data_IF_804941606265
#
_entry.id   IF_804941606265
#
_cell.length_a   1.000
_cell.length_b   1.000
_cell.length_c   1.000
_cell.angle_alpha   90.00
_cell.angle_beta   90.00
_cell.angle_gamma   90.00
#
_symmetry.space_group_name_H-M   'P 1'
#
loop_
_entity.id
_entity.type
_entity.pdbx_description
1 polymer ?
#
# COMPACT_ATOMS: atom_id res chain seq x y z
N UNK A 1 -67.85 -16.89 41.14
CA UNK A 1 -67.54 -16.48 39.96
C UNK A 1 -67.22 -17.09 39.51
N UNK A 2 -66.72 -18.35 38.81
CA UNK A 2 -67.19 -18.85 37.76
C UNK A 2 -66.04 -18.71 36.50
N UNK A 3 -66.05 -19.27 35.51
CA UNK A 3 -65.47 -20.85 34.86
C UNK A 3 -65.51 -21.50 33.78
N UNK A 4 -64.61 -22.00 33.31
CA UNK A 4 -64.51 -23.25 33.04
C UNK A 4 -63.42 -23.63 32.33
N UNK A 5 -62.61 -24.97 32.50
CA UNK A 5 -62.44 -26.12 31.58
C UNK A 5 -62.78 -26.31 30.71
N UNK A 6 -61.71 -26.25 29.65
CA UNK A 6 -61.10 -28.03 28.87
C UNK A 6 -60.13 -28.48 28.08
N UNK A 7 -59.92 -29.56 28.52
CA UNK A 7 -59.13 -30.42 27.58
C UNK A 7 -58.98 -30.45 25.94
N UNK A 8 -58.16 -30.51 25.15
CA UNK A 8 -57.98 -31.07 23.91
C UNK A 8 -56.70 -31.14 23.32
N UNK A 9 -56.94 -32.81 22.85
CA UNK A 9 -55.78 -33.45 22.72
C UNK A 9 -55.25 -32.87 20.63
N UNK A 10 -54.35 -33.40 20.23
CA UNK A 10 -54.20 -34.01 18.98
C UNK A 10 -53.61 -32.66 17.55
N UNK A 11 -52.42 -33.63 17.14
CA UNK A 11 -52.31 -34.62 16.21
C UNK A 11 -52.77 -33.64 14.31
N UNK A 12 -51.36 -33.64 13.89
CA UNK A 12 -50.98 -34.13 12.56
C UNK A 12 -51.66 -32.92 11.51
N UNK A 13 -51.30 -33.14 10.43
CA UNK A 13 -50.92 -33.18 8.95
C UNK A 13 -49.66 -32.71 8.20
N UNK A 14 -48.79 -33.89 7.58
CA UNK A 14 -48.73 -34.28 6.55
C UNK A 14 -48.35 -33.47 4.99
N UNK A 15 -47.03 -33.54 4.83
CA UNK A 15 -46.68 -34.27 3.72
C UNK A 15 -45.60 -33.77 2.92
N UNK A 16 -45.24 -33.51 1.98
CA UNK A 16 -44.48 -34.34 0.53
C UNK A 16 -43.33 -33.02 0.20
N UNK A 17 -42.57 -33.89 0.70
CA UNK A 17 -41.34 -35.19 0.24
C UNK A 17 -41.63 -34.98 -1.79
N UNK A 18 -40.19 -34.69 -2.05
CA UNK A 18 -40.11 -35.27 -3.18
C UNK A 18 -38.58 -35.68 -3.40
N UNK A 19 -38.16 -37.21 -3.39
CA UNK A 19 -36.83 -37.80 -3.43
C UNK A 19 -36.64 -38.02 -5.30
N UNK A 20 -35.43 -37.53 -5.60
CA UNK A 20 -35.00 -38.46 -6.91
C UNK A 20 -33.39 -38.54 -6.78
N UNK A 21 -32.98 -39.48 -6.41
CA UNK A 21 -31.11 -39.81 -6.59
C UNK A 21 -31.11 -40.04 -8.19
N UNK A 22 -29.47 -40.37 -8.27
CA UNK A 22 -28.86 -39.40 -8.99
C UNK A 22 -28.50 -40.41 -10.52
N UNK A 23 -27.90 -39.82 -11.47
CA UNK A 23 -27.03 -40.68 -12.46
C UNK A 23 -25.95 -40.43 -12.63
N UNK A 24 -24.88 -41.39 -13.09
CA UNK A 24 -23.41 -41.44 -13.21
C UNK A 24 -23.42 -41.46 -14.34
N UNK A 25 -22.92 -40.23 -15.47
CA UNK A 25 -22.14 -40.85 -16.70
C UNK A 25 -20.59 -40.05 -16.61
N UNK A 26 -19.42 -41.50 -16.64
CA UNK A 26 -18.44 -40.97 -17.08
C UNK A 26 -18.04 -40.50 -17.96
N UNK A 27 -17.17 -39.77 -18.19
CA UNK A 27 -16.51 -39.50 -19.75
C UNK A 27 -15.09 -38.79 -19.40
N UNK A 28 -13.89 -39.63 -19.12
CA UNK A 28 -12.45 -39.37 -19.75
C UNK A 28 -12.37 -38.38 -20.56
N UNK A 29 -11.95 -36.93 -20.42
CA UNK A 29 -11.33 -35.63 -21.04
C UNK A 29 -10.34 -35.41 -20.35
N UNK A 30 -9.34 -35.88 -20.74
CA UNK A 30 -7.69 -35.40 -20.77
C UNK A 30 -7.56 -34.07 -20.93
N UNK A 31 -7.57 -33.37 -19.92
CA UNK A 31 -6.72 -31.95 -19.79
C UNK A 31 -5.41 -32.24 -19.53
N UNK A 32 -4.33 -31.94 -19.90
CA UNK A 32 -3.25 -32.57 -20.02
C UNK A 32 -2.69 -31.20 -19.77
N UNK A 33 -2.96 -31.06 -18.24
CA UNK A 33 -1.65 -29.58 -17.86
C UNK A 33 -0.11 -30.19 -17.73
N UNK A 34 0.09 -30.28 -19.00
CA UNK A 34 1.44 -29.52 -19.16
C UNK A 34 2.04 -28.57 -18.19
N UNK A 35 2.14 -28.76 -17.27
CA UNK A 35 3.30 -27.99 -16.44
C UNK A 35 4.86 -27.96 -17.27
N UNK A 36 4.82 -27.09 -18.17
CA UNK A 36 6.16 -26.37 -18.31
C UNK A 36 6.43 -26.33 -17.46
N UNK A 37 7.75 -27.47 -16.90
CA UNK A 37 8.79 -27.15 -16.37
C UNK A 37 9.34 -26.09 -16.94
N UNK A 38 9.69 -25.01 -16.65
CA UNK A 38 10.48 -24.03 -17.20
C UNK A 38 12.04 -24.35 -16.72
N UNK A 39 12.63 -25.01 -17.98
CA UNK A 39 13.98 -25.41 -18.16
C UNK A 39 14.51 -24.10 -17.77
N UNK A 40 14.58 -24.03 -16.57
CA UNK A 40 15.86 -23.16 -16.59
C UNK A 40 17.03 -22.50 -16.71
N UNK A 41 17.09 -21.56 -17.80
CA UNK A 41 18.35 -21.79 -18.40
C UNK A 41 19.64 -21.45 -17.65
N UNK A 42 20.88 -22.37 -17.86
CA UNK A 42 21.89 -22.45 -17.39
C UNK A 42 22.94 -21.35 -17.00
N UNK A 43 22.00 -19.59 -17.35
CA UNK A 43 22.48 -18.54 -17.27
C UNK A 43 21.59 -18.38 -16.18
N UNK A 44 19.99 -18.15 -16.16
CA UNK A 44 19.39 -17.88 -14.77
C UNK A 44 19.31 -19.05 -13.57
N UNK A 45 19.83 -19.87 -13.50
CA UNK A 45 20.62 -20.64 -12.67
C UNK A 45 21.90 -20.36 -12.07
N UNK A 46 23.00 -19.70 -13.33
CA UNK A 46 24.17 -19.39 -12.45
C UNK A 46 23.45 -17.49 -12.16
N UNK A 47 22.51 -16.68 -12.67
CA UNK A 47 22.38 -15.91 -11.86
C UNK A 47 21.91 -16.01 -10.88
N UNK A 48 20.85 -17.07 -9.89
CA UNK A 48 20.31 -17.14 -8.58
C UNK A 48 21.37 -17.78 -8.04
N UNK A 49 22.66 -18.06 -8.42
CA UNK A 49 23.92 -18.65 -7.16
C UNK A 49 24.44 -17.40 -7.43
N UNK A 50 24.77 -16.71 -8.34
CA UNK A 50 25.42 -14.91 -8.10
C UNK A 50 24.55 -14.19 -7.00
N UNK A 51 23.46 -14.36 -6.98
CA UNK A 51 22.25 -13.84 -6.33
C UNK A 51 22.61 -14.00 -4.18
N UNK A 52 22.90 -15.89 -4.49
CA UNK A 52 22.71 -16.58 -3.38
C UNK A 52 24.03 -15.85 -2.87
N UNK A 53 25.52 -15.89 -3.64
CA UNK A 53 27.04 -15.70 -3.08
C UNK A 53 27.00 -14.27 -2.77
N UNK A 54 26.14 -13.24 -2.86
CA UNK A 54 25.84 -11.95 -2.84
C UNK A 54 25.78 -11.91 -1.25
N UNK A 55 24.35 -12.77 -1.13
CA UNK A 55 23.83 -12.62 0.25
C UNK A 55 24.53 -12.79 1.19
N UNK A 56 25.37 -14.00 1.11
CA UNK A 56 26.39 -14.64 2.08
C UNK A 56 27.46 -14.06 2.33
N UNK A 57 28.46 -13.30 0.88
CA UNK A 57 29.23 -12.10 1.71
C UNK A 57 28.72 -11.04 2.39
N UNK A 58 27.73 -10.43 1.78
CA UNK A 58 26.99 -9.53 2.98
C UNK A 58 26.90 -10.02 4.53
N UNK A 59 26.23 -10.98 4.61
CA UNK A 59 26.20 -11.73 6.20
C UNK A 59 27.24 -11.58 6.68
N UNK A 60 28.86 -11.67 5.73
CA UNK A 60 30.11 -12.52 6.35
C UNK A 60 30.31 -10.75 7.02
N UNK A 61 30.34 -10.62 5.64
CA UNK A 61 30.58 -8.45 5.70
C UNK A 61 30.30 -8.13 7.54
N UNK A 62 29.09 -8.46 7.92
CA UNK A 62 28.11 -8.15 9.24
C UNK A 62 28.84 -8.62 10.24
N UNK A 63 29.43 -10.15 9.74
CA UNK A 63 29.82 -10.62 11.11
C UNK A 63 31.21 -10.30 11.44
N UNK A 64 32.32 -9.98 10.00
CA UNK A 64 33.40 -9.13 10.38
C UNK A 64 33.54 -7.66 10.98
N UNK A 65 32.29 -7.17 10.36
CA UNK A 65 32.16 -6.07 11.56
C UNK A 65 31.68 -5.67 12.97
N UNK A 66 30.98 -6.68 13.29
CA UNK A 66 30.39 -7.27 14.56
C UNK A 66 32.30 -7.74 15.62
N UNK A 67 32.91 -8.57 14.71
CA UNK A 67 34.07 -8.74 15.45
C UNK A 67 34.59 -7.61 15.86
N UNK A 68 35.13 -6.84 14.73
CA UNK A 68 36.41 -5.87 15.40
C UNK A 68 35.50 -4.49 16.17
N UNK A 69 35.89 -4.13 17.50
CA UNK A 69 35.07 -2.86 18.34
C UNK A 69 35.65 -1.43 17.25
N UNK A 70 34.40 -0.93 18.03
CA UNK A 70 34.59 0.62 16.94
C UNK A 70 35.93 1.35 17.57
N UNK A 71 36.24 1.33 18.85
CA UNK A 71 37.50 1.81 19.02
C UNK A 71 38.97 1.65 18.15
N UNK A 72 39.07 0.86 17.62
CA UNK A 72 40.61 -0.26 17.35
C UNK A 72 40.72 0.22 15.56
N UNK A 73 40.87 1.61 15.57
CA UNK A 73 41.23 1.96 14.03
C UNK A 73 42.44 1.28 13.43
N UNK A 74 43.36 0.66 14.03
CA UNK A 74 44.04 -0.30 13.04
C UNK A 74 43.36 -1.43 12.49
N UNK A 75 42.69 -2.02 13.20
CA UNK A 75 41.62 -3.13 12.65
C UNK A 75 40.75 -2.64 12.22
N UNK A 76 40.36 -1.68 12.17
CA UNK A 76 38.83 -1.27 11.52
C UNK A 76 39.49 -0.62 9.96
N UNK A 77 40.59 0.01 9.60
CA UNK A 77 41.59 -0.10 8.29
C UNK A 77 41.68 -1.55 7.94
N UNK A 78 42.19 -2.38 8.41
CA UNK A 78 42.55 -3.85 8.05
C UNK A 78 40.95 -4.84 7.28
N UNK A 79 40.14 -4.41 8.21
CA UNK A 79 38.97 -5.16 8.05
C UNK A 79 38.32 -4.24 7.08
N UNK A 80 38.27 -2.92 6.51
CA UNK A 80 38.08 -2.13 5.25
C UNK A 80 38.84 -2.85 3.72
N UNK A 81 40.13 -2.84 4.09
CA UNK A 81 41.11 -3.71 2.69
C UNK A 81 40.43 -4.87 2.59
N UNK A 82 40.14 -5.76 4.13
CA UNK A 82 39.33 -7.15 3.66
C UNK A 82 38.52 -7.33 3.45
N UNK A 83 37.24 -6.42 3.59
CA UNK A 83 36.02 -6.42 3.00
C UNK A 83 35.94 -5.87 1.62
N UNK A 84 36.98 -4.71 0.78
CA UNK A 84 37.03 -4.61 -0.28
C UNK A 84 37.49 -5.78 -1.06
N UNK A 85 38.52 -6.67 -0.33
CA UNK A 85 39.40 -7.40 -1.40
C UNK A 85 37.92 -8.76 -1.91
N UNK A 86 37.60 -8.80 -0.54
CA UNK A 86 36.31 -10.15 -0.45
C UNK A 86 35.52 -9.56 -1.92
N UNK A 87 34.82 -8.79 -2.04
CA UNK A 87 34.22 -7.78 -2.43
C UNK A 87 34.93 -7.91 -3.77
N UNK A 88 35.96 -7.86 -4.23
CA UNK A 88 36.58 -7.14 -5.63
C UNK A 88 36.62 -8.78 -6.16
N UNK A 89 37.36 -9.95 -5.12
CA UNK A 89 37.45 -11.55 -5.88
C UNK A 89 36.18 -11.92 -6.18
N UNK A 90 35.00 -11.75 -5.12
CA UNK A 90 33.85 -12.30 -5.40
C UNK A 90 32.88 -11.56 -7.27
N UNK A 91 33.28 -10.33 -7.36
CA UNK A 91 32.89 -10.07 -8.77
C UNK A 91 33.30 -9.92 -9.46
N UNK A 92 34.84 -10.43 -9.59
CA UNK A 92 36.21 -11.36 -10.55
C UNK A 92 35.62 -12.46 -11.02
N UNK A 93 35.15 -13.30 -9.79
CA UNK A 93 34.38 -14.59 -9.85
C UNK A 93 33.02 -14.72 -11.18
N UNK A 94 32.19 -13.86 -10.71
CA UNK A 94 31.13 -13.99 -11.56
C UNK A 94 31.24 -13.21 -12.71
N UNK A 95 31.62 -12.21 -12.54
CA UNK A 95 32.55 -11.77 -14.26
C UNK A 95 32.91 -13.16 -15.39
N UNK A 96 34.12 -13.55 -14.61
CA UNK A 96 34.88 -14.60 -15.35
C UNK A 96 33.66 -15.78 -15.63
N UNK A 97 32.71 -15.82 -14.65
CA UNK A 97 31.65 -17.63 -14.86
C UNK A 97 30.67 -16.84 -15.82
N UNK A 98 30.45 -15.49 -15.95
CA UNK A 98 29.60 -14.89 -16.99
C UNK A 98 29.91 -15.14 -18.28
N UNK A 99 31.91 -14.43 -18.65
CA UNK A 99 32.66 -14.72 -19.87
C UNK A 99 32.34 -16.21 -20.09
N UNK A 100 32.78 -17.24 -19.25
CA UNK A 100 32.80 -18.49 -19.80
C UNK A 100 31.64 -19.29 -20.47
N UNK A 101 30.50 -18.71 -19.85
CA UNK A 101 29.07 -19.16 -20.84
C UNK A 101 28.86 -18.20 -21.66
N UNK A 102 29.34 -16.84 -21.89
CA UNK A 102 28.91 -16.66 -23.39
C UNK A 102 29.90 -16.80 -24.30
N UNK A 103 31.15 -17.50 -24.01
CA UNK A 103 31.94 -18.18 -24.58
C UNK A 103 31.69 -19.44 -25.25
N UNK A 104 30.93 -20.46 -24.49
CA UNK A 104 30.40 -21.25 -24.59
C UNK A 104 29.27 -21.65 -25.34
N UNK A 105 27.94 -20.22 -25.18
CA UNK A 105 27.16 -20.74 -25.70
C UNK A 105 27.54 -19.81 -27.44
N UNK A 106 28.68 -19.09 -27.34
CA UNK A 106 29.39 -18.70 -28.62
C UNK A 106 30.00 -19.91 -29.29
N UNK A 107 30.60 -21.04 -28.93
CA UNK A 107 31.07 -22.18 -29.14
C UNK A 107 30.06 -23.24 -29.92
N UNK A 108 28.76 -23.28 -28.87
CA UNK A 108 27.53 -24.01 -29.89
C UNK A 108 26.74 -23.48 -31.02
N UNK A 109 27.77 -22.35 -31.47
CA UNK A 109 26.92 -21.88 -32.90
C UNK A 109 28.11 -21.85 -33.83
N UNK A 110 29.06 -22.69 -33.73
CA UNK A 110 29.45 -23.30 -34.87
C UNK A 110 29.74 -24.34 -35.85
N UNK A 111 29.14 -25.52 -34.97
CA UNK A 111 29.12 -26.90 -35.24
C UNK A 111 28.03 -26.74 -36.28
N UNK A 112 27.13 -25.71 -36.63
CA UNK A 112 26.25 -25.77 -37.91
C UNK A 112 26.88 -24.88 -39.12
N UNK A 113 27.85 -24.61 -39.57
CA UNK A 113 28.49 -24.51 -41.20
C UNK A 113 29.89 -25.07 -41.18
N UNK A 114 29.56 -26.24 -41.20
CA UNK A 114 30.92 -26.53 -42.16
C UNK A 114 30.78 -27.40 -43.26
N UNK A 115 30.95 -26.30 -44.15
CA UNK A 115 31.95 -26.97 -45.55
C UNK A 115 31.00 -26.20 -46.44
N UNK A 116 32.77 -25.15 -47.06
CA UNK A 116 32.91 -24.48 -48.64
C UNK A 116 34.52 -23.83 -48.54
N UNK A 117 35.28 -25.07 -48.91
CA UNK A 117 36.65 -25.05 -49.51
C UNK A 117 36.47 -23.40 -50.05
N UNK A 118 37.96 -22.40 -49.29
CA UNK A 118 39.56 -22.47 -50.11
C UNK A 118 39.27 -21.45 -50.98
N UNK A 119 40.33 -20.29 -50.46
CA UNK A 119 41.33 -19.66 -51.50
C UNK A 119 42.44 -18.61 -50.91
N UNK A 120 43.49 -19.12 -50.46
CA UNK A 120 44.75 -18.77 -50.58
C UNK A 120 44.99 -16.69 -50.13
N UNK A 121 45.94 -16.70 -49.37
CA UNK A 121 47.18 -16.30 -49.36
C UNK A 121 47.47 -14.88 -48.68
N UNK A 122 48.76 -15.00 -47.71
CA UNK A 122 49.67 -13.91 -47.61
C UNK A 122 49.62 -12.95 -45.90
N UNK A 123 49.95 -13.48 -45.19
CA UNK A 123 50.95 -12.92 -43.95
C UNK A 123 50.64 -11.24 -43.85
N UNK A 124 50.42 -11.39 -42.25
CA UNK A 124 50.49 -10.08 -41.08
C UNK A 124 50.15 -10.58 -39.81
N UNK A 125 51.46 -10.86 -39.47
CA UNK A 125 51.47 -11.11 -38.23
C UNK A 125 51.04 -9.81 -37.31
N UNK A 126 50.34 -9.24 -36.66
CA UNK A 126 50.18 -8.44 -35.92
C UNK A 126 48.83 -8.39 -34.83
N UNK A 127 50.36 -8.95 -33.31
CA UNK A 127 49.33 -8.91 -32.34
C UNK A 127 48.29 -7.91 -32.17
N UNK A 128 47.58 -7.45 -32.22
CA UNK A 128 46.30 -6.74 -31.76
C UNK A 128 46.20 -6.76 -30.12
N UNK A 129 46.95 -5.97 -29.49
CA UNK A 129 46.83 -5.72 -28.20
C UNK A 129 45.48 -5.25 -28.00
N UNK A 130 44.39 -5.58 -27.25
CA UNK A 130 43.53 -4.92 -27.01
C UNK A 130 43.86 -3.73 -25.63
N UNK A 131 44.09 -3.00 -26.14
CA UNK A 131 44.36 -1.42 -24.90
C UNK A 131 43.39 -1.47 -24.33
N UNK A 132 43.20 -2.07 -22.97
CA UNK A 132 42.35 -1.51 -22.18
C UNK A 132 42.68 -0.21 -21.96
N UNK A 133 41.74 0.70 -22.62
CA UNK A 133 41.40 2.66 -22.64
C UNK A 133 41.13 2.83 -20.48
N UNK A 134 42.22 3.53 -20.24
CA UNK A 134 42.09 3.83 -19.08
C UNK A 134 40.89 4.95 -18.69
N UNK A 135 40.00 4.46 -18.43
CA UNK A 135 38.94 5.26 -17.91
C UNK A 135 39.11 6.33 -17.25
N UNK A 136 39.08 7.49 -18.03
CA UNK A 136 39.47 8.64 -17.20
C UNK A 136 38.52 8.81 -15.70
N UNK A 137 39.41 9.83 -14.90
CA UNK A 137 39.16 10.55 -13.51
C UNK A 137 37.18 10.70 -13.76
N UNK A 138 37.22 11.44 -14.80
CA UNK A 138 36.05 12.10 -14.98
C UNK A 138 35.36 11.45 -15.30
N UNK A 139 35.18 10.72 -16.07
CA UNK A 139 34.27 9.32 -16.73
C UNK A 139 33.96 8.68 -15.66
N UNK A 140 34.52 8.10 -14.70
CA UNK A 140 34.27 7.24 -13.07
C UNK A 140 33.49 7.82 -12.05
N UNK A 141 33.74 9.24 -11.93
CA UNK A 141 32.80 9.89 -11.52
C UNK A 141 31.72 10.05 -11.63
N UNK A 142 31.11 9.77 -13.16
CA UNK A 142 29.97 10.35 -14.15
C UNK A 142 29.26 8.85 -13.76
N UNK A 143 30.02 8.04 -14.05
CA UNK A 143 29.50 6.42 -13.96
C UNK A 143 29.31 6.01 -12.34
N UNK A 144 29.70 6.92 -10.84
CA UNK A 144 29.33 6.39 -10.04
C UNK A 144 28.39 7.51 -9.43
N UNK A 145 28.05 8.60 -10.07
CA UNK A 145 26.75 9.76 -10.18
C UNK A 145 25.40 8.58 -10.64
N UNK A 146 25.70 8.20 -11.85
CA UNK A 146 24.82 7.76 -12.50
C UNK A 146 24.43 6.79 -11.49
N UNK A 147 25.36 5.63 -11.46
CA UNK A 147 24.83 4.19 -10.16
C UNK A 147 24.15 4.86 -9.54
N UNK A 148 24.64 5.82 -8.55
CA UNK A 148 24.31 6.04 -7.51
C UNK A 148 22.44 6.99 -7.70
N UNK A 149 22.33 7.65 -8.82
CA UNK A 149 20.89 8.09 -9.32
C UNK A 149 19.97 6.74 -9.59
N UNK A 150 20.71 5.89 -10.21
CA UNK A 150 20.39 4.16 -10.65
C UNK A 150 19.69 3.46 -9.42
N UNK A 151 20.81 3.61 -8.60
CA UNK A 151 20.31 3.00 -7.28
C UNK A 151 19.03 3.67 -6.15
N UNK A 152 18.77 4.85 -6.59
CA UNK A 152 18.12 5.42 -5.65
C UNK A 152 16.66 5.46 -6.53
N UNK A 153 16.40 5.23 -8.19
CA UNK A 153 15.68 5.16 -8.58
C UNK A 153 15.01 3.95 -8.49
N UNK A 154 15.78 2.82 -8.48
CA UNK A 154 15.52 1.22 -8.23
C UNK A 154 15.04 1.24 -6.68
N UNK A 155 15.64 1.71 -5.89
CA UNK A 155 15.07 2.11 -4.54
C UNK A 155 13.87 2.55 -4.78
N UNK A 156 13.08 3.81 -5.27
CA UNK A 156 12.04 4.57 -5.60
C UNK A 156 10.92 3.08 -6.04
N UNK A 157 11.38 2.63 -7.23
CA UNK A 157 10.54 1.57 -8.24
C UNK A 157 10.17 0.02 -6.76
N UNK A 158 10.82 -0.04 -6.05
CA UNK A 158 10.78 -1.26 -5.31
C UNK A 158 9.74 -0.81 -4.50
N UNK A 159 9.85 0.60 -3.72
CA UNK A 159 8.85 1.07 -2.81
C UNK A 159 7.84 1.23 -3.30
N UNK A 160 7.81 1.49 -4.64
CA UNK A 160 6.27 2.07 -5.40
C UNK A 160 5.70 0.28 -5.61
N UNK A 161 6.06 -0.26 -6.04
CA UNK A 161 6.01 -1.84 -6.19
C UNK A 161 5.06 -2.34 -4.74
N UNK A 162 6.32 -2.18 -3.92
CA UNK A 162 5.49 -2.31 -2.16
C UNK A 162 4.30 -2.07 -2.07
N UNK A 163 4.34 -0.75 -2.24
CA UNK A 163 3.35 0.67 -2.31
C UNK A 163 1.86 -0.51 -2.61
N UNK A 164 1.90 -0.62 -3.84
CA UNK A 164 0.85 -1.03 -4.95
C UNK A 164 0.29 -2.14 -4.05
N UNK A 165 0.32 -3.06 -3.43
CA UNK A 165 -0.06 -4.03 -2.69
C UNK A 165 -0.22 -3.92 -1.13
N UNK A 166 0.43 -2.78 -0.86
CA UNK A 166 -0.19 -1.85 0.39
C UNK A 166 -1.47 -1.99 0.76
N UNK A 167 -1.81 -1.59 1.87
CA UNK A 167 -3.49 -1.30 2.70
C UNK A 167 -4.01 -0.14 2.02
N UNK A 168 -2.76 1.45 2.01
CA UNK A 168 -3.51 2.12 1.41
C UNK A 168 -4.56 2.45 0.17
N UNK A 169 -3.08 1.79 -1.13
CA UNK A 169 -3.58 1.45 -2.20
C UNK A 169 -4.44 0.48 -2.51
N UNK A 170 -5.16 -0.58 -1.52
CA UNK A 170 -6.23 -1.13 -1.40
C UNK A 170 -7.58 -0.30 -1.12
N UNK A 171 -7.17 0.07 0.05
CA UNK A 171 -8.29 0.75 0.52
C UNK A 171 -9.14 2.13 -0.73
N UNK A 172 -7.89 3.10 -1.16
CA UNK A 172 -8.40 3.72 -1.82
C UNK A 172 -8.87 3.38 -3.42
N UNK A 173 -8.20 2.15 -3.70
CA UNK A 173 -9.20 1.20 -4.65
C UNK A 173 -10.73 0.77 -4.36
N UNK A 174 -10.43 0.02 -3.58
CA UNK A 174 -11.81 -0.08 -2.78
C UNK A 174 -13.29 1.17 -2.66
N UNK A 175 -12.63 2.13 -2.30
CA UNK A 175 -13.69 3.40 -2.04
C UNK A 175 -13.74 4.17 -3.34
N UNK A 176 -12.84 4.19 -4.30
CA UNK A 176 -12.96 4.45 -5.57
C UNK A 176 -13.95 3.96 -6.92
N UNK A 177 -13.87 2.50 -6.21
CA UNK A 177 -15.00 1.52 -6.99
C UNK A 177 -16.39 1.91 -6.46
N UNK A 178 -16.86 2.21 -4.97
CA UNK A 178 -18.22 2.72 -4.62
C UNK A 178 -18.58 3.70 -4.84
N UNK A 179 -17.45 4.87 -4.86
CA UNK A 179 -17.73 6.19 -5.32
C UNK A 179 -18.16 6.02 -6.47
N UNK A 180 -17.29 5.36 -7.52
CA UNK A 180 -17.94 5.43 -8.94
C UNK A 180 -19.15 4.86 -9.09
N UNK A 181 -19.82 3.66 -8.24
CA UNK A 181 -20.94 3.25 -8.43
C UNK A 181 -21.74 4.50 -7.75
N UNK A 182 -21.48 5.91 -7.09
CA UNK A 182 -22.91 6.49 -6.76
C UNK A 182 -22.27 7.86 -7.68
N UNK A 183 -21.36 7.87 -8.58
CA UNK A 183 -21.19 8.30 -9.87
C UNK A 183 -20.51 9.80 -8.98
N UNK A 184 -19.75 9.88 -7.74
CA UNK A 184 -18.54 10.16 -6.90
C UNK A 184 -17.56 9.83 -7.65
N UNK A 185 -16.52 10.90 -6.81
CA UNK A 185 -15.13 10.96 -6.89
C UNK A 185 -14.36 11.22 -5.41
N UNK A 186 -12.79 11.32 -5.00
CA UNK A 186 -12.59 11.23 -3.61
C UNK A 186 -12.13 12.77 -4.41
N UNK A 187 -12.41 14.27 -3.39
CA UNK A 187 -12.26 15.15 -3.22
C UNK A 187 -10.67 14.85 -1.97
N UNK A 188 -9.46 15.47 -2.21
CA UNK A 188 -8.61 15.39 -1.37
C UNK A 188 -8.62 16.19 -0.49
N UNK A 189 -8.57 16.24 0.94
CA UNK A 189 -8.69 17.23 1.50
C UNK A 189 -6.89 17.00 2.55
N UNK A 190 -6.34 18.26 3.01
CA UNK A 190 -4.68 18.77 3.44
C UNK A 190 -5.42 17.93 4.87
N UNK A 191 -4.11 17.15 5.15
CA UNK A 191 -3.69 15.91 6.20
C UNK A 191 -2.86 17.39 7.72
N UNK A 192 -4.09 18.65 7.33
CA UNK A 192 -3.34 19.34 8.63
C UNK A 192 -4.39 19.34 10.35
N UNK A 193 -4.60 17.90 10.77
CA UNK A 193 -5.36 17.93 11.60
C UNK A 193 -6.75 18.59 11.60
N UNK A 194 -7.11 19.28 10.94
CA UNK A 194 -8.65 19.94 10.62
C UNK A 194 -9.29 19.10 9.33
N UNK A 195 -9.29 17.74 9.21
CA UNK A 195 -9.44 17.25 8.09
C UNK A 195 -11.01 16.50 7.78
N UNK A 196 -11.53 16.41 8.94
CA UNK A 196 -12.54 16.18 9.57
C UNK A 196 -13.99 17.63 8.90
N UNK A 197 -13.53 17.97 9.67
CA UNK A 197 -14.02 19.68 9.67
C UNK A 197 -13.88 20.37 8.39
N UNK A 198 -13.24 20.37 7.62
CA UNK A 198 -12.30 20.31 6.39
C UNK A 198 -13.14 20.20 5.31
N UNK A 199 -13.79 18.58 5.26
CA UNK A 199 -13.98 18.43 4.65
C UNK A 199 -16.03 18.12 4.81
N UNK A 200 -16.57 18.87 5.96
CA UNK A 200 -17.69 19.04 6.12
C UNK A 200 -17.62 20.49 5.40
N UNK A 201 -16.99 21.29 5.44
CA UNK A 201 -17.42 22.46 5.15
C UNK A 201 -16.95 22.63 3.37
N UNK A 202 -16.25 21.95 3.11
CA UNK A 202 -16.37 21.48 1.56
C UNK A 202 -17.87 20.91 0.85
N UNK A 203 -18.33 20.27 1.80
CA UNK A 203 -19.30 20.22 1.32
C UNK A 203 -21.18 20.97 1.94
N UNK A 204 -20.28 22.05 2.30
CA UNK A 204 -21.48 23.13 2.89
C UNK A 204 -21.26 24.17 1.85
N UNK A 205 -20.02 24.13 1.11
CA UNK A 205 -20.15 25.34 0.74
C UNK A 205 -21.10 25.59 -0.77
N UNK A 206 -21.79 24.26 -1.43
CA UNK A 206 -22.90 24.42 -2.69
C UNK A 206 -24.02 24.55 -1.90
N UNK A 207 -24.06 24.78 -0.45
CA UNK A 207 -25.50 25.18 0.62
C UNK A 207 -25.76 26.35 0.99
N UNK A 208 -26.81 26.84 1.18
CA UNK A 208 -27.25 28.01 1.52
C UNK A 208 -26.65 28.62 3.20
N UNK A 209 -25.35 28.50 3.17
CA UNK A 209 -24.97 28.38 5.01
C UNK A 209 -23.46 28.13 5.16
N UNK A 210 -22.46 28.66 4.61
CA UNK A 210 -20.79 28.25 4.33
C UNK A 210 -20.47 28.74 5.61
N UNK A 211 -20.66 27.39 6.67
CA UNK A 211 -19.80 28.02 7.90
C UNK A 211 -18.13 27.34 8.11
N UNK A 212 -17.66 28.42 8.28
CA UNK A 212 -15.67 28.20 8.50
C UNK A 212 -15.37 27.32 9.34
N UNK A 213 -14.79 26.18 9.01
CA UNK A 213 -13.65 25.55 10.02
C UNK A 213 -13.80 26.31 11.36
N UNK A 214 -13.37 27.35 11.45
CA UNK A 214 -13.63 27.75 13.31
C UNK A 214 -15.30 27.73 13.74
N UNK A 215 -15.60 27.90 13.07
CA UNK A 215 -17.35 28.77 13.68
C UNK A 215 -17.84 26.83 13.79
N UNK A 216 -17.49 26.12 12.81
CA UNK A 216 -18.06 24.83 12.76
C UNK A 216 -17.20 23.66 14.22
N UNK A 217 -16.04 24.64 14.51
CA UNK A 217 -15.05 23.74 15.73
C UNK A 217 -16.39 24.40 17.05
N UNK A 218 -16.20 25.49 17.32
CA UNK A 218 -16.90 26.07 18.35
C UNK A 218 -18.15 25.80 18.13
N UNK A 219 -19.46 25.58 17.53
CA UNK A 219 -20.68 25.04 17.19
C UNK A 219 -20.88 23.35 17.67
N UNK A 220 -19.32 23.06 17.52
CA UNK A 220 -19.06 21.55 17.73
C UNK A 220 -19.37 20.87 19.26
N UNK A 221 -18.18 21.80 19.30
CA UNK A 221 -17.89 22.31 21.05
C UNK A 221 -18.89 22.66 22.14
N UNK A 222 -19.49 23.95 21.50
CA UNK A 222 -20.94 24.23 22.47
C UNK A 222 -21.95 23.85 22.61
N UNK A 223 -22.15 22.81 21.74
CA UNK A 223 -23.26 21.43 21.41
C UNK A 223 -22.99 20.34 22.46
N UNK A 224 -21.73 20.08 22.44
CA UNK A 224 -21.36 18.60 23.33
C UNK A 224 -21.46 19.32 24.89
N UNK A 225 -20.65 20.62 24.94
CA UNK A 225 -21.11 21.19 26.56
C UNK A 225 -22.25 21.51 27.17
N UNK A 226 -23.58 21.27 26.13
CA UNK A 226 -24.80 21.93 26.33
C UNK A 226 -25.51 20.94 26.61
N UNK A 227 -24.87 19.30 26.24
CA UNK A 227 -25.51 18.18 25.83
C UNK A 227 -24.36 16.88 27.00
N UNK A 228 -24.09 17.08 27.93
CA UNK A 228 -23.05 16.75 28.25
C UNK A 228 -23.15 15.29 28.59
N UNK A 229 -24.25 15.10 28.98
CA UNK A 229 -24.85 13.23 29.09
C UNK A 229 -24.85 12.45 28.37
N UNK A 230 -25.02 12.97 27.04
CA UNK A 230 -24.67 12.20 25.89
C UNK A 230 -23.66 11.91 25.44
N UNK A 231 -22.20 12.96 25.70
CA UNK A 231 -20.90 12.84 25.07
C UNK A 231 -19.91 12.08 26.33
N UNK A 232 -20.19 12.24 27.19
CA UNK A 232 -19.61 12.20 28.08
C UNK A 232 -19.20 10.32 28.68
N UNK A 233 -20.04 9.82 28.72
CA UNK A 233 -20.39 8.10 28.83
C UNK A 233 -18.91 7.73 28.03
N UNK A 234 -18.90 8.30 26.95
CA UNK A 234 -18.29 7.66 25.78
C UNK A 234 -16.77 8.06 25.46
N UNK A 235 -16.39 9.44 26.05
CA UNK A 235 -14.63 9.98 26.10
C UNK A 235 -14.35 9.09 27.72
N UNK A 236 -13.08 8.83 27.35
CA UNK A 236 -11.82 8.17 28.29
C UNK A 236 -10.92 9.00 28.51
N UNK A 237 -10.50 9.28 29.62
CA UNK A 237 -9.21 9.88 29.49
C UNK A 237 -8.11 9.00 28.90
N UNK A 238 -7.06 9.50 27.89
CA UNK A 238 -6.28 8.85 27.15
C UNK A 238 -4.81 8.23 28.06
N UNK A 239 -4.52 8.93 29.02
CA UNK A 239 -3.92 8.26 30.50
C UNK A 239 -4.06 7.23 30.84
N UNK A 240 -5.35 7.27 31.49
CA UNK A 240 -5.73 6.43 32.64
C UNK A 240 -6.50 5.33 32.46
N UNK A 241 -7.52 4.95 31.14
CA UNK A 241 -8.20 4.37 29.98
C UNK A 241 -9.88 4.52 31.25
N UNK A 242 -9.57 4.85 31.98
CA UNK A 242 -10.73 5.68 33.01
C UNK A 242 -12.06 6.17 32.45
N UNK A 243 -13.40 6.62 32.62
CA UNK A 243 -14.39 7.92 32.19
C UNK A 243 -13.74 9.09 32.40
N UNK A 244 -13.99 9.95 31.45
CA UNK A 244 -13.59 11.06 31.55
C UNK A 244 -14.43 12.10 32.49
N UNK A 245 -13.51 12.26 33.53
CA UNK A 245 -14.29 13.52 34.93
C UNK A 245 -14.91 15.19 34.22
N UNK A 246 -15.85 15.90 34.91
CA UNK A 246 -16.52 16.70 33.89
C UNK A 246 -15.04 18.00 33.90
N UNK A 247 -14.17 17.95 34.45
CA UNK A 247 -13.70 18.80 34.28
C UNK A 247 -12.59 18.46 32.97
N UNK A 248 -12.00 17.28 32.79
CA UNK A 248 -11.78 16.66 31.59
C UNK A 248 -12.55 16.80 30.35
N UNK A 249 -13.43 16.60 30.41
CA UNK A 249 -14.72 16.82 29.63
C UNK A 249 -15.00 18.26 28.65
N UNK A 250 -14.50 18.85 29.96
CA UNK A 250 -14.40 20.61 29.51
C UNK A 250 -13.32 21.10 29.14
N UNK A 251 -11.74 20.26 29.76
CA UNK A 251 -10.79 20.59 28.38
C UNK A 251 -10.99 20.04 27.26
N UNK A 252 -11.75 19.08 27.29
CA UNK A 252 -11.69 18.07 25.99
C UNK A 252 -13.07 19.06 24.97
N UNK A 253 -14.03 19.97 24.98
CA UNK A 253 -14.64 20.72 24.51
C UNK A 253 -13.66 21.87 24.05
N UNK A 254 -12.56 22.22 24.57
CA UNK A 254 -11.79 23.99 24.72
C UNK A 254 -11.00 23.06 23.83
N UNK A 255 -10.09 22.16 23.76
CA UNK A 255 -9.12 21.47 22.81
C UNK A 255 -10.06 21.22 21.41
N UNK A 256 -11.13 20.33 21.49
CA UNK A 256 -12.43 20.46 20.55
C UNK A 256 -12.37 22.00 19.30
N UNK A 257 -13.02 23.03 20.29
CA UNK A 257 -13.26 24.16 20.01
C UNK A 257 -11.69 24.97 19.00
N UNK A 258 -10.60 24.64 20.03
CA UNK A 258 -9.42 25.93 19.37
C UNK A 258 -8.28 25.42 19.16
N UNK A 259 -8.41 24.17 18.94
CA UNK A 259 -7.15 23.10 18.49
C UNK A 259 -7.19 22.50 17.13
N UNK A 260 -6.54 21.41 16.45
CA UNK A 260 -6.42 21.02 15.40
C UNK A 260 -6.27 19.35 16.31
N UNK A 261 -7.14 19.18 17.34
CA UNK A 261 -7.37 18.30 17.60
C UNK A 261 -8.80 17.16 16.74
N UNK A 262 -8.69 15.90 16.65
CA UNK A 262 -8.94 15.23 15.59
C UNK A 262 -10.22 14.85 15.78
N UNK A 263 -11.35 15.15 15.19
CA UNK A 263 -12.58 14.98 15.01
C UNK A 263 -12.55 13.57 15.04
N UNK A 264 -13.83 12.58 15.37
CA UNK A 264 -14.31 11.48 15.10
C UNK A 264 -15.84 11.37 15.51
N UNK A 265 -16.43 10.44 15.41
CA UNK A 265 -17.87 9.82 15.76
C UNK A 265 -18.76 11.05 16.43
N UNK A 266 -18.24 11.69 17.55
CA UNK A 266 -18.29 12.54 18.54
C UNK A 266 -18.85 13.60 18.39
N UNK A 267 -18.08 14.17 17.30
CA UNK A 267 -17.58 15.51 16.63
C UNK A 267 -19.15 15.49 15.08
N UNK A 268 -19.01 14.59 14.57
CA UNK A 268 -19.82 14.40 13.89
C UNK A 268 -21.27 14.48 14.21
N UNK A 269 -21.24 13.42 15.39
CA UNK A 269 -22.86 13.60 15.74
C UNK A 269 -23.00 14.77 16.44
N UNK A 270 -22.68 15.37 17.06
CA UNK A 270 -22.82 16.89 17.54
C UNK A 270 -22.88 18.07 16.60
N UNK A 271 -21.97 17.88 14.92
CA UNK A 271 -22.51 18.13 13.92
C UNK A 271 -23.66 18.18 13.17
N UNK A 272 -24.27 16.73 13.41
CA UNK A 272 -25.66 16.61 12.83
C UNK A 272 -26.48 17.50 13.27
N UNK A 273 -26.13 17.48 14.78
CA UNK A 273 -27.23 18.79 15.59
C UNK A 273 -27.36 20.24 15.18
N UNK A 274 -25.89 20.41 15.02
CA UNK A 274 -25.87 21.88 14.76
C UNK A 274 -26.07 21.71 13.17
N UNK A 275 -26.05 21.56 12.57
CA UNK A 275 -26.52 21.59 11.06
C UNK A 275 -27.47 21.44 10.28
N UNK A 276 -28.65 20.51 11.59
CA UNK A 276 -29.97 19.97 11.05
C UNK A 276 -29.48 19.47 9.69
N UNK A 277 -28.31 18.38 9.57
CA UNK A 277 -28.48 17.23 8.23
C UNK A 277 -27.65 15.88 8.98
N UNK A 278 -28.08 14.97 7.68
CA UNK A 278 -27.56 13.68 8.05
C UNK A 278 -26.28 13.76 7.94
N UNK A 279 -25.13 13.09 8.21
CA UNK A 279 -23.82 12.87 7.87
C UNK A 279 -23.61 11.29 7.58
N UNK A 280 -23.10 11.34 6.17
CA UNK A 280 -22.67 9.61 5.57
C UNK A 280 -21.14 9.95 5.53
N UNK A 281 -20.62 8.60 6.30
CA UNK A 281 -19.19 8.41 5.99
C UNK A 281 -18.99 7.16 5.44
N UNK A 282 -18.60 7.28 4.54
CA UNK A 282 -18.28 6.30 3.40
C UNK A 282 -16.63 5.55 3.89
N UNK A 283 -16.37 4.29 4.09
CA UNK A 283 -15.26 3.48 4.35
C UNK A 283 -15.00 2.30 3.59
N UNK A 284 -13.96 1.91 3.18
CA UNK A 284 -13.35 0.85 2.30
C UNK A 284 -13.84 -0.39 2.45
N UNK A 285 -13.49 -0.78 3.76
CA UNK A 285 -14.16 -2.30 4.04
C UNK A 285 -15.80 -2.38 4.94
N UNK A 286 -16.19 -1.31 5.54
CA UNK A 286 -17.28 -1.53 6.01
C UNK A 286 -18.52 -0.51 5.11
N UNK A 287 -19.94 -1.15 5.74
CA UNK A 287 -21.01 -0.23 5.24
C UNK A 287 -20.97 1.04 5.55
N UNK A 288 -21.45 2.10 4.78
CA UNK A 288 -21.59 3.81 5.17
C UNK A 288 -22.36 3.54 6.35
N UNK A 289 -21.92 4.48 7.32
CA UNK A 289 -22.03 5.11 8.20
C UNK A 289 -23.32 6.19 8.15
N UNK A 290 -24.34 6.36 8.82
CA UNK A 290 -24.99 7.19 8.47
C UNK A 290 -25.61 7.21 10.04
N UNK A 291 -24.92 9.11 10.38
CA UNK A 291 -25.16 9.67 11.47
C UNK A 291 -26.18 10.98 11.51
N UNK A 292 -27.38 11.00 12.41
CA UNK A 292 -27.77 11.95 12.13
C UNK A 292 -29.41 11.56 11.51
N UNK A 293 -29.68 10.09 11.50
CA UNK A 293 -31.30 9.91 10.55
C UNK A 293 -32.39 10.87 10.97
N UNK A 294 -32.06 11.04 12.42
CA UNK A 294 -33.92 12.04 12.33
C UNK A 294 -33.74 13.19 11.73
N UNK A 295 -32.23 13.17 10.60
CA UNK A 295 -33.03 14.45 9.37
C UNK A 295 -33.08 14.05 8.09
N UNK A 296 -34.12 14.36 7.72
CA UNK A 296 -34.75 14.06 6.82
C UNK A 296 -34.30 15.07 4.86
N UNK A 297 -32.65 15.21 5.33
CA UNK A 297 -32.27 16.18 4.22
C UNK A 297 -31.49 15.47 3.21
N UNK A 298 -30.69 16.03 2.68
CA UNK A 298 -29.63 15.59 1.48
C UNK A 298 -28.61 15.30 2.72
N UNK A 299 -27.44 14.09 3.19
CA UNK A 299 -26.42 14.07 3.83
C UNK A 299 -25.51 14.66 3.25
N UNK A 300 -24.29 15.38 4.28
CA UNK A 300 -23.26 15.67 4.12
C UNK A 300 -22.57 14.18 3.60
N UNK A 301 -22.01 13.66 2.44
CA UNK A 301 -21.25 12.66 2.41
C UNK A 301 -19.48 13.41 2.62
N UNK A 302 -19.16 12.31 3.75
CA UNK A 302 -17.41 12.33 3.93
C UNK A 302 -17.18 10.81 3.39
N UNK A 303 -15.61 10.97 3.73
CA UNK A 303 -14.90 9.15 3.14
C UNK A 303 -14.07 9.47 4.21
N UNK A 304 -14.05 8.27 4.81
CA UNK A 304 -12.81 7.97 5.91
C UNK A 304 -12.36 6.78 5.05
N UNK A 305 -10.65 7.11 5.65
CA UNK A 305 -9.72 6.27 4.99
C UNK A 305 -8.92 5.66 6.20
N UNK A 306 -8.45 4.55 6.70
CA UNK A 306 -7.71 4.16 7.86
C UNK A 306 -6.31 4.39 7.33
N UNK A 307 -5.80 3.87 6.64
CA UNK A 307 -4.49 3.90 5.74
C UNK A 307 -4.30 5.23 4.90
N UNK A 308 -4.81 6.21 4.75
CA UNK A 308 -4.35 7.65 3.89
C UNK A 308 -3.15 8.18 4.15
N UNK A 309 -2.42 7.85 4.82
CA UNK A 309 -1.19 8.51 5.38
C UNK A 309 -0.63 7.53 6.87
N UNK A 310 0.83 8.13 7.12
CA UNK A 310 1.73 6.93 7.86
C UNK A 310 0.75 7.34 9.27
N UNK A 311 0.36 8.41 9.66
CA UNK A 311 -0.76 8.28 10.77
C UNK A 311 -2.30 7.74 10.89
N UNK A 312 -2.56 7.19 9.23
CA UNK A 312 -3.73 6.59 9.83
C UNK A 312 -4.58 7.17 9.08
N UNK A 313 -5.41 7.24 10.03
CA UNK A 313 -7.06 8.05 9.91
C UNK A 313 -6.75 9.40 9.30
N UNK A 314 -7.39 9.66 8.00
CA UNK A 314 -8.25 10.60 7.49
C UNK A 314 -9.54 10.61 6.76
N UNK A 315 -9.89 12.07 6.90
CA UNK A 315 -11.09 12.55 6.07
C UNK A 315 -11.01 13.31 5.27
N UNK A 316 -11.86 12.55 3.91
CA UNK A 316 -11.89 13.04 2.96
C UNK A 316 -13.16 13.75 2.38
N UNK A 317 -13.60 14.79 1.66
CA UNK A 317 -14.57 14.92 0.86
C UNK A 317 -14.82 14.39 -0.54
N UNK A 318 -16.34 13.97 -0.95
CA UNK A 318 -16.76 13.27 -2.20
C UNK A 318 -17.01 15.00 -3.05
N UNK A 319 -17.05 14.81 -4.31
CA UNK A 319 -17.21 15.67 -5.11
C UNK A 319 -17.86 15.05 -6.52
N UNK A 320 -19.10 15.39 -7.30
CA UNK A 320 -19.13 14.67 -8.56
C UNK A 320 -17.93 14.14 -9.94
N UNK A 321 -18.69 12.90 -10.43
CA UNK A 321 -17.86 11.97 -11.17
C UNK A 321 -17.21 13.01 -11.99
N UNK A 322 -16.34 13.96 -12.51
CA UNK A 322 -15.95 14.61 -13.56
C UNK A 322 -16.01 13.45 -15.02
N UNK A 323 -16.56 13.67 -16.16
CA UNK A 323 -16.09 13.09 -16.86
C UNK A 323 -14.54 13.57 -17.84
N UNK A 324 -13.53 12.09 -17.68
CA UNK A 324 -12.60 13.27 -18.23
C UNK A 324 -12.56 12.62 -19.81
N UNK A 325 -13.93 12.84 -20.89
CA UNK A 325 -14.02 12.38 -21.79
C UNK A 325 -13.85 13.74 -22.25
N UNK A 326 -13.94 14.82 -21.81
CA UNK A 326 -13.83 16.52 -22.70
C UNK A 326 -12.87 17.22 -22.95
N UNK A 327 -11.68 16.53 -22.03
CA UNK A 327 -10.11 17.37 -22.12
C UNK A 327 -9.12 16.88 -23.32
N UNK A 328 -9.89 16.69 -24.31
CA UNK A 328 -8.70 15.74 -25.76
C UNK A 328 -9.09 16.87 -26.76
N UNK A 329 -9.84 17.86 -26.63
CA UNK A 329 -10.17 18.62 -28.03
C UNK A 329 -10.26 20.56 -26.91
N UNK A 330 -9.26 20.70 -27.44
CA UNK A 330 -9.44 22.25 -27.25
C UNK A 330 -7.63 22.58 -27.61
#
# INVERSE_FOLDING_TARGET
>A
YFSYSTLGNGKLWSSSIYFLVPIYCSSELSDHDLTMEEVETAEELLVKQHRKEKKDLQAKIQSMKNAVPKNDKKRRKQLTEDIAKLEAELNQKHENELQHLQNSNAADKVDEVADAVDSMNLAGREETEVKQGRISKAQKRRDKKAAQERERENRIAEAEVENLSGSRHQEDLKLRKKLAEMHLQIREICSDGHCMYRAVEHQLMDRSGSLGIRELRAQTAQYMRNHSDDFLPFLTNPNTGNMCTADEFEKYCNDVAETAAWGGQLELRALTHVLQLPIEVIQADSPTITIGEEYAKPPVMLIYMRHAYGLGEHYNSVQTLRDTASEDQE
#
